data_IF_149014949472
#
_entry.id   IF_149014949472
#
_cell.length_a   1.000
_cell.length_b   1.000
_cell.length_c   1.000
_cell.angle_alpha   90.00
_cell.angle_beta   90.00
_cell.angle_gamma   90.00
#
_symmetry.space_group_name_H-M   'P 1'
#
loop_
_entity.id
_entity.type
_entity.pdbx_description
1 polymer ?
#
# COMPACT_ATOMS: atom_id res chain seq x y z
N UNK A 1 20.47 -6.24 -6.38
CA UNK A 1 18.85 -7.34 -6.16
C UNK A 1 19.20 -8.11 -4.88
N UNK A 2 20.42 -8.77 -5.59
CA UNK A 2 21.70 -9.77 -4.56
C UNK A 2 21.15 -9.26 -2.74
N UNK A 3 20.76 -8.39 -2.54
CA UNK A 3 20.53 -8.10 -0.59
C UNK A 3 19.52 -8.42 -0.44
N UNK A 4 18.10 -8.16 -1.28
CA UNK A 4 16.83 -7.79 -0.88
C UNK A 4 16.04 -9.48 -0.79
N UNK A 5 15.57 -9.65 0.33
CA UNK A 5 14.64 -10.62 0.57
C UNK A 5 13.45 -10.50 0.21
N UNK A 6 12.49 -12.05 -0.52
CA UNK A 6 11.20 -12.36 -0.94
C UNK A 6 10.78 -12.29 0.94
N UNK A 7 9.58 -11.35 1.25
CA UNK A 7 8.96 -11.42 2.39
C UNK A 7 9.26 -10.09 3.02
N UNK A 8 10.63 -9.15 2.86
CA UNK A 8 11.23 -8.46 3.69
C UNK A 8 11.12 -7.65 3.38
N UNK A 9 11.84 -7.49 1.80
CA UNK A 9 11.48 -5.92 1.16
C UNK A 9 10.31 -5.35 0.20
N UNK A 10 10.09 -6.50 -0.32
CA UNK A 10 8.92 -6.75 -0.89
C UNK A 10 8.47 -8.17 -1.19
N UNK A 11 7.44 -8.30 -1.29
CA UNK A 11 6.59 -9.85 -2.41
C UNK A 11 6.81 -9.46 -3.51
N UNK A 12 7.93 -10.31 -4.13
CA UNK A 12 8.20 -10.14 -5.46
C UNK A 12 7.48 -11.43 -6.35
N UNK A 13 6.59 -10.82 -7.47
CA UNK A 13 6.09 -11.45 -8.05
C UNK A 13 6.34 -11.78 -9.64
N UNK A 14 6.67 -12.92 -9.84
CA UNK A 14 7.29 -13.40 -10.62
C UNK A 14 6.43 -13.07 -11.85
N UNK A 15 5.28 -12.70 -12.04
CA UNK A 15 5.04 -12.79 -13.73
C UNK A 15 3.99 -11.33 -13.21
N UNK A 16 4.39 -10.39 -14.19
CA UNK A 16 3.74 -9.12 -14.51
C UNK A 16 2.00 -9.28 -14.61
N UNK A 17 2.09 -9.78 -15.94
CA UNK A 17 0.60 -10.27 -16.12
C UNK A 17 -0.47 -10.46 -14.63
N UNK A 18 0.27 -11.25 -13.61
CA UNK A 18 -0.48 -11.90 -12.38
C UNK A 18 -0.34 -10.46 -11.74
N UNK A 19 0.17 -10.15 -12.11
CA UNK A 19 -0.04 -8.38 -10.99
C UNK A 19 -0.78 -7.55 -11.88
N UNK A 20 -0.91 -7.34 -12.68
CA UNK A 20 -1.92 -6.60 -13.86
C UNK A 20 -2.91 -6.86 -13.39
N UNK A 21 -3.59 -8.14 -13.43
CA UNK A 21 -5.04 -9.28 -13.28
C UNK A 21 -5.58 -8.59 -11.91
N UNK A 22 -4.13 -9.01 -11.09
CA UNK A 22 -4.35 -8.87 -9.31
C UNK A 22 -5.16 -6.79 -8.98
N UNK A 23 -4.49 -6.45 -9.39
CA UNK A 23 -4.74 -4.93 -9.38
C UNK A 23 -6.10 -4.20 -10.67
N UNK A 24 -6.17 -5.42 -11.27
CA UNK A 24 -7.60 -4.87 -11.95
C UNK A 24 -8.96 -5.69 -11.37
N UNK A 25 -8.49 -6.35 -10.53
CA UNK A 25 -9.55 -7.36 -9.36
C UNK A 25 -9.35 -6.86 -8.05
N UNK A 26 -8.70 -5.90 -8.07
CA UNK A 26 -9.21 -4.42 -6.44
C UNK A 26 -8.51 -5.30 -5.64
N UNK A 27 -6.95 -6.08 -5.47
CA UNK A 27 -6.74 -6.67 -4.81
C UNK A 27 -5.30 -5.72 -3.70
N UNK A 28 -5.37 -4.43 -4.39
CA UNK A 28 -4.75 -3.80 -4.15
C UNK A 28 -5.06 -2.56 -3.54
N UNK A 29 -4.54 -1.53 -2.42
CA UNK A 29 -5.25 -0.53 -1.99
C UNK A 29 -4.66 0.68 -2.50
N UNK A 30 -2.91 0.29 -3.12
CA UNK A 30 -2.11 1.47 -4.07
C UNK A 30 -1.64 0.89 -4.58
N UNK A 31 -1.30 1.34 -6.24
CA UNK A 31 -0.45 0.43 -6.84
C UNK A 31 -0.11 1.49 -8.29
N UNK A 32 1.25 1.04 -8.45
CA UNK A 32 1.72 1.72 -9.37
C UNK A 32 2.54 1.69 -10.44
N UNK A 33 3.12 2.15 -11.09
CA UNK A 33 4.54 1.89 -11.78
C UNK A 33 6.13 2.28 -11.79
N UNK A 34 6.67 1.66 -11.27
CA UNK A 34 8.18 2.85 -11.57
C UNK A 34 9.23 2.10 -12.40
N UNK A 35 10.02 2.88 -13.30
CA UNK A 35 10.96 2.34 -13.69
C UNK A 35 10.77 0.70 -14.33
N UNK A 36 9.64 0.73 -14.82
CA UNK A 36 9.38 -0.68 -16.49
C UNK A 36 8.85 -1.71 -14.66
N UNK A 37 8.84 -1.37 -13.87
CA UNK A 37 8.17 -2.34 -12.63
C UNK A 37 7.09 -1.98 -12.14
N UNK A 38 6.24 -2.79 -11.60
CA UNK A 38 4.94 -2.70 -10.90
C UNK A 38 5.28 -2.88 -9.52
N UNK A 39 4.52 -1.86 -8.62
CA UNK A 39 4.55 -1.92 -7.21
C UNK A 39 3.21 -1.71 -7.04
N UNK A 40 3.19 -2.23 -5.65
CA UNK A 40 1.73 -1.88 -4.89
C UNK A 40 1.52 -2.70 -3.58
N UNK A 41 0.78 -1.83 -2.59
CA UNK A 41 0.52 -2.15 -1.46
C UNK A 41 -1.09 -3.55 -1.23
N UNK A 42 -0.96 -4.62 -1.33
CA UNK A 42 -1.65 -5.15 -1.25
C UNK A 42 -2.67 -5.20 -0.15
N UNK A 43 -4.09 -5.75 -0.25
CA UNK A 43 -5.23 -5.88 1.09
C UNK A 43 -4.54 -6.58 1.89
N UNK A 44 -3.68 -7.92 1.49
CA UNK A 44 -3.65 -9.19 2.21
C UNK A 44 -2.30 -8.33 3.43
N UNK A 45 -1.19 -7.92 2.61
CA UNK A 45 -0.46 -7.46 3.80
C UNK A 45 -1.20 -6.58 4.58
N UNK A 46 -1.86 -5.70 4.41
CA UNK A 46 -2.69 -4.93 5.30
C UNK A 46 -3.22 -5.40 6.58
N UNK A 47 -4.24 -7.14 5.87
CA UNK A 47 -4.95 -7.23 6.71
C UNK A 47 -4.09 -8.20 7.84
N UNK A 48 -2.60 -8.73 6.97
CA UNK A 48 -1.96 -9.64 8.62
C UNK A 48 -1.51 -9.06 9.08
N UNK A 49 -1.18 -7.15 9.35
CA UNK A 49 -0.51 -7.26 10.24
C UNK A 49 -2.02 -6.36 11.16
N UNK A 50 -2.89 -5.88 10.75
CA UNK A 50 -3.80 -5.88 11.34
C UNK A 50 -4.60 -7.00 12.12
N UNK A 51 -4.17 -8.34 11.28
CA UNK A 51 -4.44 -8.89 12.49
C UNK A 51 -3.74 -9.98 13.29
N UNK A 52 -2.46 -9.43 13.45
CA UNK A 52 -1.05 -9.87 14.17
C UNK A 52 -1.24 -9.33 15.59
N UNK A 53 -2.59 -8.27 15.50
CA UNK A 53 -2.68 -7.15 16.63
C UNK A 53 -1.54 -5.84 16.84
N UNK A 54 -1.44 -5.43 15.77
CA UNK A 54 -0.54 -4.62 15.44
C UNK A 54 -1.09 -3.63 14.91
N UNK A 55 -1.04 -2.06 14.59
CA UNK A 55 -1.11 -1.08 13.81
C UNK A 55 -0.16 -0.92 12.52
N UNK A 56 -0.76 -1.35 11.22
CA UNK A 56 0.16 -1.19 10.06
C UNK A 56 -0.01 0.23 9.52
N UNK A 57 1.24 1.07 9.81
CA UNK A 57 1.84 2.22 9.42
C UNK A 57 1.54 2.30 7.79
N UNK A 58 1.05 3.04 7.25
CA UNK A 58 1.03 2.95 5.82
C UNK A 58 1.28 4.29 4.98
N UNK A 59 2.54 3.99 4.30
CA UNK A 59 2.98 5.12 3.56
C UNK A 59 1.93 5.11 1.65
N UNK A 60 0.82 5.45 2.10
CA UNK A 60 0.22 5.31 1.06
C UNK A 60 -0.97 6.90 0.30
N UNK A 61 -1.40 7.08 -0.79
CA UNK A 61 -1.72 8.43 -1.29
C UNK A 61 -3.41 8.03 0.03
N UNK A 62 -4.39 9.74 -0.16
CA UNK A 62 -5.71 9.16 0.41
C UNK A 62 -6.59 8.34 -0.47
N UNK A 63 -6.09 8.08 -1.99
CA UNK A 63 -7.10 7.22 -2.36
C UNK A 63 -7.01 6.09 -1.89
N UNK A 64 -6.22 5.69 -1.31
CA UNK A 64 -6.53 4.40 -0.12
C UNK A 64 -7.21 4.32 0.60
N UNK A 65 -7.64 5.19 1.61
CA UNK A 65 -9.10 5.40 2.18
C UNK A 65 -10.36 4.31 1.39
N UNK A 66 -10.69 5.02 0.57
CA UNK A 66 -11.74 4.25 -0.12
C UNK A 66 -11.72 2.47 -0.37
N UNK A 67 -10.33 1.90 -0.36
CA UNK A 67 -10.08 0.80 -0.59
C UNK A 67 -10.12 0.40 0.45
N UNK A 68 -9.39 0.66 1.30
CA UNK A 68 -9.56 -0.15 2.61
C UNK A 68 -10.83 -0.23 3.38
N UNK A 69 -11.34 0.77 3.68
CA UNK A 69 -12.92 0.52 3.70
C UNK A 69 -13.95 -0.62 3.36
N UNK A 70 -13.77 -0.29 1.66
CA UNK A 70 -14.19 -1.47 1.02
C UNK A 70 -13.82 -2.72 1.21
N UNK A 71 -12.60 -2.91 1.80
CA UNK A 71 -12.24 -4.49 1.86
C UNK A 71 -12.31 -4.76 3.54
N UNK A 72 -13.34 -3.60 4.23
CA UNK A 72 -13.28 -3.97 5.76
C UNK A 72 -12.55 -3.68 6.39
N UNK A 73 -11.39 -2.90 6.10
CA UNK A 73 -10.38 -2.23 6.80
C UNK A 73 -10.49 -0.86 6.99
N UNK A 74 -10.65 -0.61 8.79
CA UNK A 74 -10.97 0.78 8.75
C UNK A 74 -10.32 1.46 9.06
N UNK A 75 -9.33 2.31 8.74
CA UNK A 75 -8.09 3.15 8.65
C UNK A 75 -8.47 4.36 9.83
N UNK A 76 -7.00 4.05 10.46
CA UNK A 76 -7.28 6.08 11.26
C UNK A 76 -6.49 6.52 10.04
N UNK A 77 -7.12 8.09 9.94
CA UNK A 77 -6.80 8.76 8.68
C UNK A 77 -6.02 10.08 9.57
N UNK A 78 -5.05 10.44 9.63
CA UNK A 78 -4.81 11.76 10.87
C UNK A 78 -4.07 12.57 9.44
N UNK A 79 -5.22 13.93 9.20
CA UNK A 79 -4.35 15.15 8.36
C UNK A 79 -3.81 15.87 9.41
N UNK A 80 -2.36 16.10 8.97
CA UNK A 80 -1.59 17.24 9.65
C UNK A 80 -1.89 18.28 8.83
N UNK A 81 -2.70 19.33 9.18
CA UNK A 81 -2.86 21.02 8.18
C UNK A 81 -1.71 21.52 8.62
N UNK A 82 -0.99 21.84 7.78
CA UNK A 82 -0.07 23.30 8.02
C UNK A 82 -0.89 24.83 8.32
N UNK A 83 -0.27 25.41 9.36
CA UNK A 83 -0.92 26.51 9.98
C UNK A 83 -0.97 27.83 9.29
N UNK A 84 -0.02 27.57 8.41
CA UNK A 84 0.07 28.69 6.71
C UNK A 84 1.87 28.52 6.43
N UNK A 85 1.98 28.64 5.01
CA UNK A 85 3.08 28.58 4.36
C UNK A 85 4.28 28.62 4.77
N UNK A 86 4.76 29.08 5.65
CA UNK A 86 5.80 29.62 6.33
C UNK A 86 6.23 27.80 7.37
N UNK A 87 4.87 27.34 7.48
CA UNK A 87 5.48 26.25 8.24
C UNK A 87 5.86 24.92 7.10
N UNK A 88 5.44 24.90 6.33
CA UNK A 88 6.15 23.71 4.98
C UNK A 88 7.39 24.21 3.43
N UNK A 89 7.59 25.82 3.67
CA UNK A 89 8.84 26.61 3.03
C UNK A 89 9.90 26.43 3.78
#
# INVERSE_FOLDING_TARGET
RDKEVEGREYHFVANRKQMEDDIQNYLFIEAGEYGGNLYGTSINAVRDVAYSSKHCILDVSGRAIKRLIRAGLYPIVIYVKPRDIKWIL
#
